data_IF_599706236587
#
_entry.id   IF_599706236587
#
_cell.length_a   1.000
_cell.length_b   1.000
_cell.length_c   1.000
_cell.angle_alpha   90.00
_cell.angle_beta   90.00
_cell.angle_gamma   90.00
#
_symmetry.space_group_name_H-M   'P 1'
#
loop_
_entity.id
_entity.type
_entity.pdbx_description
1 polymer ?
#
# COMPACT_ATOMS: atom_id res chain seq x y z
N UNK A 1 -9.50 -14.29 23.44
CA UNK A 1 -10.08 -12.72 22.86
C UNK A 1 -10.77 -13.26 22.13
N UNK A 2 -11.85 -12.67 21.76
CA UNK A 2 -12.85 -12.90 20.32
C UNK A 2 -13.34 -12.23 19.88
N UNK A 3 -12.57 -12.30 18.90
CA UNK A 3 -12.81 -11.36 17.41
C UNK A 3 -13.53 -11.64 16.40
N UNK A 4 -13.92 -10.26 15.79
CA UNK A 4 -15.03 -10.18 14.87
C UNK A 4 -13.93 -9.76 13.68
N UNK A 5 -13.56 -9.84 12.53
CA UNK A 5 -12.64 -9.50 11.64
C UNK A 5 -13.44 -8.96 10.33
N UNK A 6 -13.14 -7.90 9.69
CA UNK A 6 -14.03 -7.40 8.35
C UNK A 6 -13.09 -7.58 7.37
N UNK A 7 -13.61 -8.45 6.38
CA UNK A 7 -12.85 -8.41 4.61
C UNK A 7 -13.23 -8.38 3.93
N UNK A 8 -13.87 -7.38 3.81
CA UNK A 8 -14.32 -6.25 2.62
C UNK A 8 -12.65 -6.39 1.53
N UNK A 9 -11.76 -5.53 2.48
CA UNK A 9 -10.43 -5.14 1.55
C UNK A 9 -9.49 -6.27 0.95
N UNK A 10 -10.04 -7.47 1.32
CA UNK A 10 -10.03 -8.67 0.87
C UNK A 10 -10.09 -9.00 -0.72
N UNK A 11 -9.91 -8.26 -1.42
CA UNK A 11 -10.59 -8.51 -3.22
C UNK A 11 -9.14 -8.71 -4.14
N UNK A 12 -9.53 -9.55 -4.94
CA UNK A 12 -7.97 -9.78 -5.95
C UNK A 12 -8.17 -8.97 -7.11
N UNK A 13 -7.55 -8.63 -8.00
CA UNK A 13 -6.09 -8.54 -7.03
C UNK A 13 -5.75 -7.77 -5.72
N UNK A 14 -5.12 -8.31 -4.73
CA UNK A 14 -4.51 -8.03 -3.65
C UNK A 14 -3.85 -6.35 -3.85
N UNK A 15 -4.52 -5.08 -3.31
CA UNK A 15 -3.69 -3.98 -2.64
C UNK A 15 -3.34 -4.13 -1.45
N UNK A 16 -2.41 -3.33 -1.42
CA UNK A 16 -1.33 -3.15 0.08
C UNK A 16 -2.27 -3.31 1.00
N UNK A 17 -3.74 -2.80 1.27
CA UNK A 17 -4.43 -2.49 2.04
C UNK A 17 -5.21 -4.47 2.18
N UNK A 18 -5.62 -4.95 1.16
CA UNK A 18 -6.04 -6.34 1.14
C UNK A 18 -5.11 -6.89 1.63
N UNK A 19 -3.71 -7.26 1.07
CA UNK A 19 -2.79 -7.79 1.68
C UNK A 19 -2.28 -8.21 3.30
N UNK A 20 -2.40 -6.45 3.91
CA UNK A 20 -2.47 -6.30 5.18
C UNK A 20 -3.70 -7.25 5.83
N UNK A 21 -4.70 -6.95 5.31
CA UNK A 21 -5.91 -7.71 5.85
C UNK A 21 -5.77 -9.07 5.53
N UNK A 22 -5.32 -9.60 4.97
CA UNK A 22 -5.03 -10.98 4.44
C UNK A 22 -4.16 -11.69 5.25
N UNK A 23 -2.99 -10.99 5.43
CA UNK A 23 -1.54 -11.58 6.58
C UNK A 23 -1.86 -11.13 7.68
N UNK A 24 -3.06 -10.39 8.04
CA UNK A 24 -3.28 -10.15 9.68
C UNK A 24 -4.07 -11.01 10.17
N UNK A 25 -5.27 -11.71 9.28
CA UNK A 25 -6.26 -12.44 9.28
C UNK A 25 -5.88 -14.08 9.45
N UNK A 26 -4.83 -14.24 8.72
CA UNK A 26 -4.38 -15.46 8.97
C UNK A 26 -3.43 -16.13 10.08
N UNK A 27 -2.86 -15.07 10.43
CA UNK A 27 -1.92 -15.01 12.10
C UNK A 27 -3.56 -14.83 13.09
N UNK A 28 -4.39 -13.78 13.17
CA UNK A 28 -4.89 -14.25 14.29
C UNK A 28 -5.69 -15.54 14.46
N UNK A 29 -5.86 -16.09 13.28
CA UNK A 29 -6.58 -17.43 12.93
C UNK A 29 -5.71 -18.26 13.76
N UNK A 30 -4.85 -18.42 13.77
CA UNK A 30 -3.91 -19.25 14.90
C UNK A 30 -3.13 -18.72 15.84
N UNK A 31 -3.45 -17.53 16.44
CA UNK A 31 -2.89 -16.80 17.40
C UNK A 31 -3.41 -17.43 18.87
N UNK A 32 -2.61 -17.75 19.88
CA UNK A 32 -3.03 -18.56 21.06
C UNK A 32 -3.85 -17.43 21.90
N UNK A 33 -3.71 -16.21 22.24
CA UNK A 33 -4.45 -15.05 22.34
C UNK A 33 -5.93 -15.04 22.35
N UNK A 34 -6.57 -15.56 21.08
CA UNK A 34 -7.70 -15.43 20.03
C UNK A 34 -8.74 -16.91 20.76
N UNK A 35 -9.25 -16.46 21.50
CA UNK A 35 -10.49 -17.50 21.64
C UNK A 35 -11.24 -18.15 20.53
N UNK A 36 -11.96 -16.83 19.84
CA UNK A 36 -12.95 -17.30 18.75
C UNK A 36 -12.52 -15.97 17.63
N UNK A 37 -12.42 -16.61 16.36
CA UNK A 37 -12.42 -15.58 15.20
C UNK A 37 -13.27 -15.51 14.46
N UNK A 38 -14.00 -14.65 14.06
CA UNK A 38 -15.19 -14.90 13.51
C UNK A 38 -14.65 -13.90 12.18
N UNK A 39 -15.29 -14.29 11.10
CA UNK A 39 -15.06 -13.65 9.53
C UNK A 39 -16.03 -12.61 9.20
N UNK A 40 -16.57 -11.33 8.74
CA UNK A 40 -17.34 -10.68 8.46
C UNK A 40 -17.11 -9.80 7.21
N UNK A 41 -18.04 -10.31 6.47
CA UNK A 41 -18.40 -9.65 5.21
C UNK A 41 -19.25 -8.63 5.01
N UNK A 42 -19.75 -7.75 4.66
CA UNK A 42 -20.73 -6.82 4.00
C UNK A 42 -21.45 -6.38 5.28
N UNK A 43 -22.25 -7.37 5.37
CA UNK A 43 -23.27 -7.58 6.26
C UNK A 43 -23.69 -8.67 6.90
N UNK A 44 -22.73 -9.77 6.63
CA UNK A 44 -22.90 -11.04 7.25
C UNK A 44 -21.47 -11.71 7.39
N UNK A 45 -21.81 -12.87 8.21
CA UNK A 45 -20.57 -14.00 8.73
C UNK A 45 -20.36 -15.14 7.67
N UNK A 46 -18.61 -15.37 7.06
CA UNK A 46 -18.69 -16.07 6.19
C UNK A 46 -17.47 -16.68 6.83
N UNK A 47 -17.63 -18.17 6.56
CA UNK A 47 -16.17 -19.37 7.34
C UNK A 47 -15.62 -19.41 7.01
N UNK A 48 -14.49 -18.66 5.25
CA UNK A 48 -13.44 -18.85 4.75
C UNK A 48 -13.17 -17.27 4.83
N UNK A 49 -12.18 -17.40 4.76
CA UNK A 49 -11.38 -16.09 4.16
C UNK A 49 -11.57 -16.25 2.67
N UNK A 50 -11.71 -14.94 1.45
CA UNK A 50 -11.65 -14.73 0.65
C UNK A 50 -10.86 -15.16 -0.65
N UNK A 51 -10.91 -16.16 -0.96
CA UNK A 51 -9.85 -16.32 -2.03
C UNK A 51 -9.84 -16.29 -3.21
N UNK A 52 -8.69 -16.39 -4.11
CA UNK A 52 -8.60 -15.98 -6.04
C UNK A 52 -9.97 -16.93 -5.92
N UNK A 53 -11.07 -16.67 -7.02
CA UNK A 53 -11.72 -16.88 -7.74
C UNK A 53 -11.60 -17.50 -8.85
N UNK A 54 -10.86 -18.90 -9.12
CA UNK A 54 -10.80 -19.86 -10.10
C UNK A 54 -11.90 -19.77 -11.33
N UNK A 55 -11.22 -18.71 -12.14
CA UNK A 55 -11.53 -18.45 -13.24
C UNK A 55 -12.62 -19.40 -14.21
N UNK A 56 -12.19 -21.03 -13.86
CA UNK A 56 -13.39 -22.29 -14.17
C UNK A 56 -14.73 -22.53 -14.24
N UNK A 57 -15.04 -21.54 -12.85
CA UNK A 57 -16.88 -21.60 -12.48
C UNK A 57 -17.83 -20.46 -12.60
N UNK A 58 -17.05 -19.32 -13.71
CA UNK A 58 -18.10 -18.63 -14.46
C UNK A 58 -19.04 -19.49 -15.37
N UNK A 59 -19.71 -19.52 -14.80
CA UNK A 59 -21.16 -19.48 -15.46
C UNK A 59 -21.41 -18.28 -15.69
N UNK A 60 -21.52 -17.51 -16.60
CA UNK A 60 -21.96 -16.19 -16.59
C UNK A 60 -23.18 -16.32 -16.11
N UNK A 61 -22.95 -15.34 -14.80
CA UNK A 61 -24.06 -14.97 -13.92
C UNK A 61 -24.86 -13.87 -14.38
N UNK A 62 -25.94 -14.26 -14.59
CA UNK A 62 -26.60 -12.81 -15.04
C UNK A 62 -26.82 -11.94 -13.94
N UNK A 63 -26.29 -12.01 -12.75
CA UNK A 63 -26.01 -10.90 -11.62
C UNK A 63 -24.50 -9.88 -11.79
N UNK A 64 -23.87 -10.28 -12.34
CA UNK A 64 -22.74 -9.15 -12.89
C UNK A 64 -22.98 -7.56 -13.79
N UNK A 65 -24.33 -8.33 -14.51
CA UNK A 65 -24.71 -7.21 -15.54
C UNK A 65 -25.60 -6.39 -14.64
N UNK A 66 -26.85 -7.13 -13.46
CA UNK A 66 -27.71 -6.35 -13.30
C UNK A 66 -27.03 -5.78 -12.06
N UNK A 67 -25.83 -6.01 -11.39
CA UNK A 67 -25.34 -5.27 -10.41
C UNK A 67 -24.31 -4.10 -10.89
N UNK A 68 -24.13 -4.12 -12.30
CA UNK A 68 -23.25 -3.09 -12.77
C UNK A 68 -24.26 -2.20 -13.59
N UNK A 69 -25.72 -2.49 -13.81
CA UNK A 69 -26.78 -1.45 -13.76
C UNK A 69 -27.51 -0.76 -12.66
N UNK A 70 -27.39 -1.59 -11.59
CA UNK A 70 -28.08 -1.31 -9.96
C UNK A 70 -27.01 -0.23 -9.89
N UNK A 71 -25.20 0.02 -9.75
CA UNK A 71 -24.37 0.58 -9.65
C UNK A 71 -24.71 2.25 -10.56
N UNK A 72 -24.76 2.53 -11.27
CA UNK A 72 -25.59 3.61 -12.26
C UNK A 72 -26.75 4.28 -12.00
N UNK A 73 -27.45 4.23 -10.79
CA UNK A 73 -28.20 3.98 -10.31
C UNK A 73 -28.58 5.10 -9.22
N UNK A 74 -28.52 6.64 -9.38
CA UNK A 74 -28.08 7.17 -7.91
C UNK A 74 -28.74 6.99 -6.80
N UNK A 75 -29.71 6.71 -6.70
CA UNK A 75 -31.18 6.56 -5.37
C UNK A 75 -31.05 5.11 -5.50
N UNK A 76 -30.61 4.19 -6.27
CA UNK A 76 -29.73 2.98 -5.15
C UNK A 76 -28.59 3.09 -4.63
N UNK A 77 -28.35 3.75 -4.77
CA UNK A 77 -26.96 3.94 -4.08
C UNK A 77 -27.23 4.40 -3.04
N UNK A 78 -27.60 5.38 -2.71
CA UNK A 78 -27.78 6.36 -1.12
C UNK A 78 -29.09 5.49 -0.73
N UNK A 79 -29.69 4.26 -1.43
CA UNK A 79 -30.75 3.63 -0.38
C UNK A 79 -29.59 2.86 0.22
N UNK A 80 -28.52 1.92 -0.62
CA UNK A 80 -27.92 1.29 -0.08
C UNK A 80 -26.48 1.74 0.95
N UNK A 81 -26.52 2.90 0.90
CA UNK A 81 -25.22 3.83 1.66
C UNK A 81 -26.42 4.04 2.97
N UNK A 82 -27.84 4.11 2.92
CA UNK A 82 -28.40 4.48 4.03
C UNK A 82 -28.84 3.31 4.94
N UNK A 83 -29.16 2.02 4.11
CA UNK A 83 -29.65 0.65 5.01
C UNK A 83 -28.31 -0.15 5.04
N UNK A 84 -26.93 -0.33 4.42
CA UNK A 84 -25.71 -1.22 4.91
C UNK A 84 -25.25 -0.97 5.86
N UNK A 85 -25.04 0.39 6.35
CA UNK A 85 -24.85 0.21 8.15
C UNK A 85 -25.66 0.09 8.75
N UNK A 86 -26.98 0.03 8.68
CA UNK A 86 -28.05 -0.41 9.64
C UNK A 86 -27.86 -1.90 9.52
N UNK A 87 -27.60 -2.58 8.69
CA UNK A 87 -27.68 -4.11 8.17
C UNK A 87 -26.66 -4.73 9.27
N UNK A 88 -25.33 -4.17 9.20
CA UNK A 88 -24.15 -4.23 9.83
C UNK A 88 -24.37 -4.41 11.35
N UNK A 89 -25.01 -3.19 11.61
CA UNK A 89 -25.32 -2.77 13.06
C UNK A 89 -26.06 -3.87 13.30
N UNK A 90 -27.36 -4.29 13.20
CA UNK A 90 -28.27 -5.63 13.04
C UNK A 90 -27.48 -6.92 13.49
N UNK A 91 -26.76 -7.29 12.27
CA UNK A 91 -26.12 -8.62 12.55
C UNK A 91 -24.91 -8.56 13.84
N UNK A 92 -24.06 -7.46 13.96
CA UNK A 92 -23.57 -7.54 15.02
C UNK A 92 -23.94 -7.39 16.90
N UNK A 93 -25.45 -7.15 16.79
CA UNK A 93 -25.73 -6.45 17.74
C UNK A 93 -25.92 -7.42 19.26
N UNK A 94 -25.67 -8.66 18.55
CA UNK A 94 -25.64 -9.97 19.45
C UNK A 94 -23.97 -10.03 20.13
N UNK A 95 -22.91 -9.37 19.56
CA UNK A 95 -21.93 -9.98 19.41
C UNK A 95 -21.28 -8.78 20.23
N UNK A 96 -21.63 -8.09 21.97
CA UNK A 96 -21.12 -7.21 22.05
C UNK A 96 -19.98 -7.56 23.26
N UNK A 97 -19.75 -9.16 23.11
CA UNK A 97 -18.17 -9.35 24.01
C UNK A 97 -17.26 -9.35 22.99
N UNK A 98 -17.55 -9.68 21.70
CA UNK A 98 -16.37 -9.28 21.13
C UNK A 98 -15.61 -8.33 20.31
N UNK A 99 -14.41 -7.83 20.47
CA UNK A 99 -13.49 -6.70 19.36
C UNK A 99 -14.01 -6.73 18.08
N UNK A 100 -14.85 -5.86 17.43
CA UNK A 100 -14.84 -5.63 15.89
C UNK A 100 -13.54 -5.25 15.62
N UNK A 101 -12.80 -5.74 14.23
CA UNK A 101 -11.80 -4.81 13.64
C UNK A 101 -11.97 -4.81 12.32
N UNK A 102 -12.23 -3.46 11.76
CA UNK A 102 -12.25 -3.18 10.56
C UNK A 102 -10.85 -2.58 10.09
N UNK A 103 -10.11 -3.48 9.18
CA UNK A 103 -8.59 -3.49 8.88
C UNK A 103 -8.36 -2.37 7.79
N UNK A 104 -9.50 -1.46 7.31
CA UNK A 104 -9.67 -0.13 6.65
C UNK A 104 -10.25 1.01 7.13
N UNK A 105 -10.24 1.91 7.23
CA UNK A 105 -11.16 2.74 8.22
C UNK A 105 -12.06 2.92 8.55
N UNK A 106 -13.05 2.26 7.87
CA UNK A 106 -14.26 2.36 8.17
C UNK A 106 -15.04 1.61 8.82
N UNK A 107 -15.94 1.95 9.79
CA UNK A 107 -16.24 1.31 11.07
C UNK A 107 -18.22 1.32 10.67
N UNK A 108 -18.66 -0.14 11.04
CA UNK A 108 -20.08 -0.31 11.42
C UNK A 108 -20.76 1.07 12.72
N UNK A 109 -21.83 1.22 12.65
CA UNK A 109 -22.22 2.20 13.61
C UNK A 109 -22.48 1.15 15.20
N UNK A 110 -22.58 1.98 16.08
CA UNK A 110 -23.24 1.72 17.33
C UNK A 110 -22.05 0.30 18.13
N UNK A 111 -20.80 -0.05 17.54
CA UNK A 111 -19.83 -0.75 18.14
C UNK A 111 -19.27 -0.21 19.90
N UNK A 112 -19.69 -0.81 20.82
CA UNK A 112 -19.16 -1.20 22.27
C UNK A 112 -17.11 -0.79 21.71
N UNK A 113 -16.81 -2.10 21.37
CA UNK A 113 -15.35 -2.53 21.19
C UNK A 113 -15.09 -2.62 20.08
N UNK A 114 -14.77 -1.08 19.31
CA UNK A 114 -14.32 -0.91 18.18
C UNK A 114 -12.89 -0.29 17.61
N UNK A 115 -11.84 -1.26 16.65
CA UNK A 115 -10.80 -1.15 16.33
C UNK A 115 -10.82 -0.92 15.44
N UNK A 116 -10.37 0.05 14.57
CA UNK A 116 -10.53 0.52 12.47
C UNK A 116 -8.57 0.54 12.74
N UNK A 117 -8.07 0.37 11.56
CA UNK A 117 -7.07 0.75 10.98
C UNK A 117 -6.97 2.14 9.96
N UNK A 118 -5.75 3.28 10.54
CA UNK A 118 -5.69 3.87 9.37
C UNK A 118 -4.32 3.66 8.72
N UNK A 119 -4.59 3.76 7.76
CA UNK A 119 -3.32 3.14 6.74
C UNK A 119 -2.35 4.58 6.11
N UNK A 120 -3.06 5.72 6.02
CA UNK A 120 -3.01 7.05 6.00
C UNK A 120 -4.30 7.87 6.12
N UNK A 121 -3.48 9.36 6.49
CA UNK A 121 -4.38 10.35 6.11
C UNK A 121 -4.43 11.33 5.41
N UNK A 122 -3.96 11.09 4.39
CA UNK A 122 -3.66 11.94 3.17
C UNK A 122 -4.94 12.68 2.51
N UNK A 123 -6.32 12.38 2.34
CA UNK A 123 -7.12 12.76 2.24
C UNK A 123 -7.63 14.32 3.29
N UNK A 124 -6.98 14.31 4.36
CA UNK A 124 -6.98 15.33 5.19
C UNK A 124 -5.79 16.67 4.89
N UNK A 125 -4.63 15.88 4.68
CA UNK A 125 -3.28 16.75 4.66
C UNK A 125 -3.03 16.89 3.65
N UNK A 126 -3.45 16.18 2.53
CA UNK A 126 -2.95 17.11 0.93
C UNK A 126 -4.23 16.52 0.05
N UNK A 127 -5.35 16.80 0.10
CA UNK A 127 -6.59 16.67 -0.69
C UNK A 127 -6.90 17.03 -1.51
N UNK A 128 -5.67 17.97 -2.11
CA UNK A 128 -5.25 18.37 -3.47
C UNK A 128 -5.10 17.32 -4.33
N UNK A 129 -4.37 16.29 -4.01
CA UNK A 129 -3.87 15.38 -4.71
C UNK A 129 -5.12 13.98 -4.64
N UNK A 130 -6.17 14.17 -4.66
CA UNK A 130 -7.21 13.20 -4.55
C UNK A 130 -8.37 13.89 -5.43
N UNK A 131 -8.98 13.11 -6.08
CA UNK A 131 -10.70 13.46 -6.94
C UNK A 131 -10.89 14.01 -5.55
N UNK A 132 -12.20 15.38 -6.01
CA UNK A 132 -12.93 16.10 -4.94
C UNK A 132 -13.77 15.20 -4.27
N UNK A 133 -14.82 14.10 -5.32
CA UNK A 133 -15.97 13.83 -4.83
C UNK A 133 -15.34 12.55 -3.83
N UNK A 134 -14.05 11.77 -3.92
CA UNK A 134 -13.87 10.90 -2.65
C UNK A 134 -13.45 11.36 -1.55
N UNK A 135 -12.66 12.70 -1.71
CA UNK A 135 -12.46 13.74 -0.02
C UNK A 135 -13.84 13.61 0.72
N UNK A 136 -15.03 14.75 -0.03
CA UNK A 136 -16.10 14.74 0.57
C UNK A 136 -16.61 13.72 1.12
N UNK A 137 -16.53 12.44 0.40
CA UNK A 137 -17.23 11.00 0.94
C UNK A 137 -16.41 10.33 2.16
N UNK A 138 -14.98 10.74 2.08
CA UNK A 138 -13.91 9.81 2.74
C UNK A 138 -13.97 10.73 4.27
N UNK A 139 -13.93 12.24 4.16
CA UNK A 139 -13.74 12.86 5.33
C UNK A 139 -14.84 12.51 5.79
N UNK A 140 -16.06 12.37 5.24
CA UNK A 140 -17.38 12.10 6.57
C UNK A 140 -17.04 10.70 6.83
N UNK A 141 -16.81 9.51 6.47
CA UNK A 141 -16.53 8.37 6.98
C UNK A 141 -15.41 8.42 7.73
N UNK A 142 -14.23 8.89 7.41
CA UNK A 142 -12.86 8.84 8.90
C UNK A 142 -13.19 9.58 9.78
N UNK A 143 -14.15 10.96 9.92
CA UNK A 143 -14.41 11.44 10.76
C UNK A 143 -15.42 10.43 12.24
N UNK A 144 -16.36 9.76 11.72
CA UNK A 144 -17.44 8.86 11.72
C UNK A 144 -16.31 7.84 12.61
N UNK A 145 -15.49 7.43 11.67
CA UNK A 145 -14.83 5.95 12.43
C UNK A 145 -14.03 6.45 13.80
N UNK A 146 -13.51 7.89 13.35
CA UNK A 146 -12.40 8.76 14.50
C UNK A 146 -13.47 8.69 15.59
N UNK A 147 -14.61 9.03 16.08
CA UNK A 147 -15.36 9.19 17.21
C UNK A 147 -15.87 8.23 17.60
N UNK A 148 -16.15 6.89 16.57
CA UNK A 148 -16.87 5.60 17.08
C UNK A 148 -15.75 4.40 17.54
N UNK A 149 -14.31 4.72 17.41
CA UNK A 149 -13.40 3.85 17.62
C UNK A 149 -13.19 3.68 18.54
N UNK A 150 -12.93 3.01 19.51
CA UNK A 150 -12.33 2.98 20.53
C UNK A 150 -10.83 2.28 20.93
N UNK A 151 -10.12 2.02 19.96
CA UNK A 151 -8.86 2.23 19.06
C UNK A 151 -8.41 2.22 18.08
N UNK A 152 -7.49 3.06 17.73
CA UNK A 152 -6.91 3.30 16.44
C UNK A 152 -6.09 2.70 16.57
N UNK A 153 -5.65 1.79 15.25
CA UNK A 153 -4.54 1.27 14.98
C UNK A 153 -3.72 1.99 13.58
N UNK A 154 -2.24 2.73 13.61
CA UNK A 154 -1.79 2.98 12.38
C UNK A 154 -0.56 2.38 11.83
N UNK A 155 -0.15 2.19 10.89
CA UNK A 155 0.74 1.97 9.82
C UNK A 155 1.98 1.86 10.70
N UNK A 156 2.50 3.52 10.68
CA UNK A 156 3.44 4.25 11.03
C UNK A 156 3.47 5.32 12.10
N UNK A 157 4.28 5.56 12.83
CA UNK A 157 4.45 6.45 13.93
C UNK A 157 4.76 7.77 13.36
N UNK A 158 4.62 8.25 12.17
CA UNK A 158 4.18 9.15 11.05
C UNK A 158 2.58 9.38 11.36
N UNK A 159 1.96 8.53 10.48
CA UNK A 159 0.78 8.47 10.77
C UNK A 159 0.00 8.71 11.86
N UNK A 160 0.39 7.96 13.02
CA UNK A 160 0.19 7.78 14.24
C UNK A 160 0.18 9.29 14.79
N UNK A 161 1.66 9.75 14.69
CA UNK A 161 1.58 11.36 15.39
C UNK A 161 0.56 12.59 14.73
N UNK A 162 0.63 12.00 13.45
CA UNK A 162 -0.80 13.31 12.30
C UNK A 162 -2.61 13.24 13.03
N UNK A 163 -2.37 11.61 13.10
CA UNK A 163 -4.13 11.71 14.10
C UNK A 163 -3.99 12.39 15.30
N UNK A 164 -3.37 12.53 16.08
CA UNK A 164 -3.14 12.95 17.45
C UNK A 164 -2.77 14.06 17.34
N UNK A 165 -1.97 14.98 16.21
CA UNK A 165 -2.19 16.34 15.89
C UNK A 165 -3.37 16.96 15.38
N UNK A 166 -4.27 16.44 14.05
CA UNK A 166 -4.95 17.11 13.71
C UNK A 166 -6.41 17.00 14.42
N UNK A 167 -6.58 15.92 15.04
CA UNK A 167 -7.32 15.43 15.19
C UNK A 167 -7.72 15.30 16.54
N UNK A 168 -6.83 15.72 17.88
CA UNK A 168 -6.66 15.67 19.25
C UNK A 168 -6.44 14.44 19.58
N UNK A 169 -6.47 13.59 19.17
CA UNK A 169 -7.01 12.28 19.41
C UNK A 169 -6.49 12.07 20.83
N UNK A 170 -7.00 11.08 21.38
CA UNK A 170 -6.28 10.78 22.76
C UNK A 170 -4.95 9.45 22.23
N UNK A 171 -3.68 9.59 22.88
CA UNK A 171 -2.72 8.90 22.70
C UNK A 171 -2.99 7.85 23.37
N UNK A 172 -3.62 7.59 24.38
CA UNK A 172 -4.11 5.80 24.74
C UNK A 172 -4.89 4.74 24.06
N UNK A 173 -5.39 5.81 22.99
CA UNK A 173 -6.32 5.14 21.96
C UNK A 173 -6.17 5.03 20.80
N UNK A 174 -4.50 4.90 20.46
CA UNK A 174 -4.04 5.01 19.26
C UNK A 174 -2.72 4.09 19.62
N UNK A 175 -2.37 3.46 18.78
CA UNK A 175 -1.24 2.20 18.66
C UNK A 175 -0.86 2.30 16.85
N UNK A 176 0.70 2.04 16.89
CA UNK A 176 1.14 1.53 15.65
C UNK A 176 1.52 0.27 15.85
N UNK A 177 1.11 -0.39 14.26
CA UNK A 177 1.54 -1.65 13.85
C UNK A 177 1.84 -1.59 12.29
N UNK A 178 4.05 -1.98 12.65
CA UNK A 178 4.43 -1.89 11.27
C UNK A 178 3.93 -2.38 10.57
N UNK A 179 3.23 -2.32 9.14
CA UNK A 179 3.27 -3.47 8.26
C UNK A 179 4.75 -4.42 8.10
N UNK A 180 4.56 -5.48 7.06
CA UNK A 180 5.83 -6.23 6.51
C UNK A 180 4.98 -6.29 4.72
N UNK A 181 6.23 -7.30 4.58
CA UNK A 181 5.98 -7.54 2.86
C UNK A 181 6.07 -8.53 2.81
N UNK A 182 5.59 -9.16 1.63
CA UNK A 182 5.43 -10.77 1.58
C UNK A 182 7.07 -11.24 1.54
N UNK A 183 7.10 -12.72 1.98
CA UNK A 183 7.65 -13.46 2.22
C UNK A 183 8.76 -13.73 0.65
N UNK A 184 7.89 -13.25 -0.33
CA UNK A 184 8.14 -13.84 -1.90
C UNK A 184 9.39 -12.56 -1.86
N UNK A 185 9.86 -11.33 -1.27
CA UNK A 185 10.56 -9.98 -1.88
C UNK A 185 11.42 -10.73 -0.98
N UNK A 186 12.43 -11.25 -2.27
CA UNK A 186 14.08 -11.86 -0.97
C UNK A 186 14.83 -11.25 -2.54
N UNK A 187 16.46 -11.56 -1.84
CA UNK A 187 17.63 -11.70 -2.81
C UNK A 187 17.51 -12.92 -3.97
N UNK A 188 17.37 -12.18 -4.86
CA UNK A 188 17.53 -13.50 -6.16
C UNK A 188 18.45 -13.61 -7.29
N UNK A 189 19.43 -14.64 -7.63
CA UNK A 189 20.52 -15.15 -8.88
C UNK A 189 19.24 -14.41 -10.13
N UNK A 190 20.61 -14.08 -11.13
CA UNK A 190 20.24 -13.47 -12.59
C UNK A 190 19.72 -14.82 -13.14
N UNK A 191 20.04 -16.15 -12.50
CA UNK A 191 19.24 -17.18 -13.12
C UNK A 191 17.62 -17.24 -12.60
N UNK A 192 17.31 -17.04 -11.61
CA UNK A 192 16.35 -17.23 -10.81
C UNK A 192 15.14 -16.20 -11.50
N UNK A 193 15.64 -14.75 -11.92
CA UNK A 193 15.18 -13.86 -12.52
C UNK A 193 14.83 -14.08 -14.10
N UNK A 194 15.58 -14.89 -14.61
CA UNK A 194 16.06 -14.55 -15.90
C UNK A 194 14.16 -14.96 -17.04
N UNK A 195 13.60 -15.78 -16.35
CA UNK A 195 12.37 -16.08 -17.55
C UNK A 195 11.25 -14.23 -17.11
N UNK A 196 11.40 -14.12 -15.98
CA UNK A 196 10.43 -12.86 -15.73
C UNK A 196 11.39 -11.71 -16.52
N UNK A 197 12.74 -11.76 -16.64
CA UNK A 197 13.37 -10.40 -17.62
C UNK A 197 13.64 -10.47 -19.02
N UNK A 198 12.98 -11.74 -19.22
CA UNK A 198 13.07 -12.30 -20.79
C UNK A 198 11.31 -11.65 -21.11
N UNK A 199 10.67 -12.02 -20.42
CA UNK A 199 8.99 -11.26 -20.50
C UNK A 199 8.83 -10.20 -21.23
N UNK A 200 9.78 -9.53 -20.10
CA UNK A 200 9.63 -7.72 -20.37
C UNK A 200 10.65 -7.40 -20.50
N UNK A 201 11.08 -7.74 -21.55
CA UNK A 201 12.50 -7.41 -22.32
C UNK A 201 13.82 -6.79 -21.08
N UNK A 202 13.74 -6.83 -20.08
CA UNK A 202 14.54 -6.49 -19.44
C UNK A 202 16.15 -7.18 -19.17
N UNK A 203 17.22 -6.10 -18.12
CA UNK A 203 18.35 -6.94 -18.44
C UNK A 203 18.58 -6.96 -16.91
N UNK A 204 19.11 -8.13 -16.20
CA UNK A 204 19.74 -7.98 -14.87
C UNK A 204 20.12 -6.66 -14.54
N UNK A 205 19.77 -5.88 -13.36
CA UNK A 205 20.86 -4.60 -12.64
C UNK A 205 20.75 -3.82 -14.22
N UNK A 206 20.00 -3.58 -15.03
CA UNK A 206 19.96 -3.19 -16.25
C UNK A 206 19.36 -1.29 -16.67
N UNK A 207 18.15 -1.47 -15.21
CA UNK A 207 17.19 -0.51 -15.46
C UNK A 207 16.88 0.42 -13.71
N UNK A 208 16.44 1.61 -13.87
CA UNK A 208 15.98 1.43 -12.56
C UNK A 208 14.53 1.50 -12.20
N UNK A 209 14.14 1.07 -11.14
CA UNK A 209 12.45 0.92 -10.72
C UNK A 209 11.33 1.58 -10.10
N UNK A 210 10.25 1.86 -10.81
CA UNK A 210 9.33 1.99 -10.34
C UNK A 210 7.82 1.53 -10.09
N UNK A 211 7.38 1.52 -8.67
CA UNK A 211 6.21 0.56 -9.22
C UNK A 211 4.96 1.12 -7.71
N UNK A 212 3.98 1.49 -8.69
CA UNK A 212 3.02 2.06 -7.78
C UNK A 212 1.81 2.79 -8.73
N UNK A 213 0.43 3.37 -8.34
CA UNK A 213 -0.30 3.80 -9.02
C UNK A 213 0.24 5.09 -9.35
N UNK A 214 -0.37 5.64 -11.27
CA UNK A 214 0.08 6.67 -11.34
C UNK A 214 -0.80 7.99 -11.13
N UNK A 215 -0.52 8.63 -9.63
CA UNK A 215 -1.08 9.70 -9.33
C UNK A 215 -0.22 10.61 -8.49
N UNK A 216 -0.87 12.23 -8.80
CA UNK A 216 -0.11 12.78 -8.41
C UNK A 216 0.81 12.90 -6.67
N UNK A 217 0.11 12.36 -5.47
CA UNK A 217 0.62 12.02 -4.52
C UNK A 217 2.32 11.66 -4.70
N UNK A 218 2.18 10.59 -6.14
CA UNK A 218 3.63 9.70 -5.80
C UNK A 218 4.87 10.30 -6.92
N UNK A 219 4.55 11.64 -7.15
CA UNK A 219 5.49 12.62 -7.83
C UNK A 219 6.63 11.88 -8.76
N UNK A 220 5.36 11.10 -9.44
CA UNK A 220 5.74 10.76 -11.10
C UNK A 220 6.70 11.61 -11.70
N UNK A 221 5.75 13.12 -12.00
CA UNK A 221 6.04 14.27 -12.67
C UNK A 221 7.80 14.65 -12.30
N UNK A 222 8.53 14.74 -10.90
CA UNK A 222 9.55 15.04 -10.66
C UNK A 222 10.53 13.61 -10.53
N UNK A 223 10.04 12.68 -10.52
CA UNK A 223 10.90 11.58 -11.18
C UNK A 223 11.28 11.93 -12.32
N UNK A 224 10.17 11.88 -13.39
CA UNK A 224 10.56 11.99 -14.42
C UNK A 224 11.40 13.24 -15.14
N UNK A 225 11.56 14.09 -14.49
CA UNK A 225 12.12 15.59 -14.55
C UNK A 225 13.68 15.00 -13.39
N UNK A 226 13.72 14.65 -12.75
CA UNK A 226 14.88 14.13 -12.12
C UNK A 226 15.70 13.31 -12.82
N UNK A 227 15.23 12.41 -13.75
CA UNK A 227 16.08 11.15 -14.35
C UNK A 227 16.10 11.96 -16.10
N UNK A 228 15.41 13.33 -16.22
CA UNK A 228 16.01 14.15 -17.27
C UNK A 228 17.17 14.68 -17.66
N UNK A 229 17.66 15.01 -16.39
CA UNK A 229 18.68 15.99 -15.63
C UNK A 229 20.16 14.66 -16.22
N UNK A 230 19.39 13.41 -15.73
CA UNK A 230 20.41 12.78 -15.87
C UNK A 230 21.65 12.44 -17.22
N UNK A 231 22.70 12.35 -17.38
CA UNK A 231 23.37 12.46 -18.49
C UNK A 231 22.44 11.27 -19.61
N UNK A 232 22.54 11.43 -20.93
CA UNK A 232 21.88 10.52 -21.95
C UNK A 232 22.34 8.97 -22.02
N UNK A 233 23.53 8.73 -22.06
CA UNK A 233 24.28 7.95 -22.22
C UNK A 233 24.18 6.99 -20.63
N UNK A 234 23.83 7.41 -18.94
CA UNK A 234 22.90 6.65 -18.06
C UNK A 234 21.67 6.21 -18.60
N UNK A 235 20.90 7.34 -19.24
CA UNK A 235 19.36 7.44 -19.10
C UNK A 235 19.61 5.91 -19.76
N UNK A 236 19.82 5.82 -21.07
CA UNK A 236 19.75 4.70 -22.22
C UNK A 236 20.37 3.46 -21.36
N UNK A 237 21.43 3.52 -21.23
CA UNK A 237 22.12 2.10 -20.40
C UNK A 237 20.81 2.00 -19.13
N UNK A 238 20.42 2.59 -18.21
CA UNK A 238 19.62 2.53 -17.07
C UNK A 238 18.07 3.02 -17.23
N UNK A 239 17.41 2.29 -18.40
CA UNK A 239 16.23 3.27 -18.52
C UNK A 239 15.28 2.79 -17.43
N UNK A 240 14.35 4.03 -17.16
CA UNK A 240 13.27 4.04 -16.27
C UNK A 240 12.50 3.33 -16.45
N UNK A 241 11.76 1.97 -15.67
CA UNK A 241 10.96 1.33 -16.23
C UNK A 241 9.84 1.69 -14.84
N UNK A 242 8.45 2.01 -15.20
CA UNK A 242 7.36 2.37 -14.91
C UNK A 242 6.35 1.31 -14.87
N UNK A 243 5.85 0.95 -13.45
CA UNK A 243 4.64 0.01 -13.27
C UNK A 243 3.61 0.03 -12.17
N UNK A 244 2.57 -0.05 -12.83
CA UNK A 244 1.45 -0.04 -11.97
C UNK A 244 0.14 0.79 -13.08
N UNK A 245 -0.90 0.75 -12.25
CA UNK A 245 -2.10 1.12 -12.81
C UNK A 245 -2.34 2.84 -13.47
N UNK A 246 -2.65 2.87 -14.21
CA UNK A 246 -2.88 4.02 -14.75
C UNK A 246 -4.31 5.14 -13.97
N UNK A 247 -3.75 5.47 -12.97
CA UNK A 247 -4.61 6.30 -12.11
C UNK A 247 -5.16 7.51 -12.70
N UNK A 248 -4.88 8.59 -11.49
CA UNK A 248 -5.41 9.99 -12.04
C UNK A 248 -4.59 11.31 -12.18
N UNK A 249 -3.34 10.88 -12.48
CA UNK A 249 -2.48 11.82 -13.00
C UNK A 249 -3.16 12.55 -14.50
N UNK A 250 -2.59 13.86 -14.47
CA UNK A 250 -3.13 14.34 -16.05
C UNK A 250 -2.33 14.31 -17.19
N UNK A 251 -2.66 14.31 -18.65
CA UNK A 251 -2.92 14.17 -19.62
C UNK A 251 -0.56 14.94 -20.08
N UNK A 252 -0.44 15.83 -18.88
CA UNK A 252 0.76 16.30 -19.21
C UNK A 252 1.78 15.24 -18.69
N UNK A 253 1.64 14.56 -17.99
CA UNK A 253 2.66 13.71 -17.42
C UNK A 253 2.41 12.55 -18.42
N UNK A 254 1.63 12.06 -19.16
CA UNK A 254 1.44 11.11 -20.09
C UNK A 254 2.24 11.50 -21.40
N UNK A 255 2.17 12.55 -21.62
CA UNK A 255 3.44 13.32 -22.86
C UNK A 255 4.66 13.44 -22.12
N UNK A 256 5.05 13.47 -21.16
CA UNK A 256 6.20 13.32 -20.67
C UNK A 256 6.70 11.49 -20.86
N UNK A 257 5.90 10.60 -20.30
CA UNK A 257 5.65 9.41 -20.40
C UNK A 257 6.22 8.84 -21.92
N UNK A 258 5.52 9.07 -22.93
CA UNK A 258 5.27 9.13 -24.20
C UNK A 258 6.67 9.63 -24.74
N UNK A 259 6.73 10.63 -24.44
CA UNK A 259 8.23 11.08 -24.87
C UNK A 259 9.16 10.47 -24.50
N UNK A 260 9.48 10.11 -23.30
CA UNK A 260 10.55 9.13 -23.08
C UNK A 260 10.39 8.07 -23.28
N UNK A 261 9.32 7.41 -23.76
CA UNK A 261 9.20 6.04 -24.13
C UNK A 261 9.51 6.30 -25.81
N UNK A 262 9.56 7.16 -26.36
CA UNK A 262 10.34 7.32 -28.16
C UNK A 262 11.39 7.62 -27.97
N UNK A 263 11.93 8.22 -26.96
CA UNK A 263 13.57 8.78 -26.96
C UNK A 263 14.72 7.47 -26.14
N UNK A 264 13.62 6.36 -25.73
CA UNK A 264 14.42 4.93 -25.20
C UNK A 264 14.64 4.99 -23.69
N UNK A 265 14.49 5.94 -22.87
CA UNK A 265 14.79 5.92 -21.53
C UNK A 265 13.82 5.59 -20.99
N UNK A 266 12.37 5.72 -20.88
CA UNK A 266 11.01 5.41 -20.41
C UNK A 266 10.42 3.86 -20.90
N UNK A 267 10.05 2.87 -19.73
CA UNK A 267 9.36 1.67 -20.38
C UNK A 267 8.45 1.72 -19.04
N UNK A 268 7.07 2.23 -19.93
CA UNK A 268 5.74 1.86 -18.80
C UNK A 268 5.48 0.19 -19.16
N UNK A 269 5.04 -0.53 -18.15
CA UNK A 269 4.77 -1.92 -18.45
C UNK A 269 3.58 -1.59 -17.87
N UNK A 270 2.56 -0.96 -17.80
CA UNK A 270 1.17 -1.00 -17.10
C UNK A 270 1.25 -1.28 -16.26
N UNK A 271 0.19 -1.98 -15.67
CA UNK A 271 -0.03 -3.11 -14.10
C UNK A 271 1.01 -5.04 -14.71
N UNK A 272 1.31 -4.69 -13.49
CA UNK A 272 2.68 -6.42 -13.75
C UNK A 272 1.97 -7.59 -12.61
N UNK A 273 1.57 -8.57 -12.60
CA UNK A 273 0.97 -9.56 -12.05
C UNK A 273 1.86 -9.59 -11.07
N UNK A 274 1.52 -9.84 -9.63
CA UNK A 274 1.87 -10.11 -8.48
C UNK A 274 2.96 -11.23 -8.42
N UNK A 275 2.90 -11.99 -8.68
CA UNK A 275 3.99 -12.90 -9.29
C UNK A 275 5.19 -12.61 -9.76
N UNK A 276 4.99 -12.09 -10.52
CA UNK A 276 6.08 -11.11 -11.88
C UNK A 276 6.67 -10.15 -10.63
N UNK A 277 6.35 -9.26 -10.05
CA UNK A 277 6.97 -8.16 -9.08
C UNK A 277 7.92 -8.40 -8.32
N UNK A 278 8.56 -9.27 -7.52
CA UNK A 278 9.75 -9.60 -6.48
C UNK A 278 10.74 -10.00 -7.81
N UNK A 279 10.49 -10.51 -8.52
CA UNK A 279 11.65 -10.69 -9.83
C UNK A 279 12.26 -9.27 -10.60
N UNK A 280 10.73 -8.49 -10.66
CA UNK A 280 11.54 -7.19 -10.88
C UNK A 280 11.76 -6.19 -10.00
N UNK A 281 11.59 -6.52 -8.80
CA UNK A 281 12.33 -5.90 -7.95
C UNK A 281 13.95 -6.67 -7.75
N UNK A 282 13.94 -7.77 -7.73
CA UNK A 282 15.39 -8.44 -7.24
C UNK A 282 16.31 -8.47 -8.43
N UNK A 283 15.87 -7.73 -9.54
CA UNK A 283 16.67 -7.73 -10.92
C UNK A 283 17.01 -6.13 -10.93
N UNK A 284 16.37 -5.05 -10.28
CA UNK A 284 16.52 -3.78 -10.83
C UNK A 284 17.89 -3.63 -9.77
N UNK A 285 18.09 -2.22 -11.05
CA UNK A 285 19.75 -1.68 -10.33
C UNK A 285 19.48 -0.58 -9.00
N UNK A 286 18.18 -0.04 -9.35
CA UNK A 286 17.87 0.98 -8.00
C UNK A 286 16.22 0.98 -8.10
N UNK A 287 15.93 1.28 -7.04
CA UNK A 287 14.10 1.31 -6.78
C UNK A 287 14.53 2.76 -6.33
N UNK A 288 13.28 4.03 -7.00
CA UNK A 288 13.12 5.59 -6.99
C UNK A 288 11.53 6.00 -6.71
N UNK A 289 11.92 6.05 -5.19
CA UNK A 289 10.19 6.38 -4.75
C UNK A 289 10.10 7.85 -4.22
N UNK A 290 9.94 9.00 -5.20
CA UNK A 290 10.26 10.46 -4.20
C UNK A 290 8.76 10.71 -3.97
N UNK A 291 7.71 9.89 -3.49
CA UNK A 291 6.66 10.48 -3.19
C UNK A 291 6.13 11.81 -2.36
N UNK A 292 5.39 12.75 -2.24
CA UNK A 292 4.74 13.56 -1.37
C UNK A 292 4.22 13.06 -0.16
N UNK A 293 3.68 11.70 -0.04
CA UNK A 293 3.00 11.97 0.70
C UNK A 293 2.69 9.81 0.83
N UNK A 294 3.42 9.38 1.88
CA UNK A 294 2.63 8.32 2.14
C UNK A 294 2.15 7.69 3.61
N UNK A 295 1.47 6.93 3.97
CA UNK A 295 1.21 6.14 4.82
C UNK A 295 2.41 5.48 5.97
N UNK A 296 2.89 4.52 4.75
CA UNK A 296 3.86 3.72 5.07
C UNK A 296 5.14 3.45 4.16
N UNK A 297 5.04 3.35 3.02
CA UNK A 297 6.41 2.80 1.72
C UNK A 297 6.04 1.39 1.84
N UNK A 298 5.32 0.40 1.76
CA UNK A 298 5.58 -1.17 1.16
C UNK A 298 6.37 -1.21 -0.28
N UNK A 299 6.60 -0.24 -1.30
CA UNK A 299 7.47 -0.71 -2.33
C UNK A 299 8.94 -0.12 -1.67
N UNK A 300 8.84 0.55 -1.07
CA UNK A 300 10.64 0.91 -0.83
C UNK A 300 10.91 -0.87 0.51
N UNK A 301 9.99 -1.23 1.06
CA UNK A 301 10.06 -2.30 1.81
C UNK A 301 10.56 -3.44 1.17
N UNK A 302 10.21 -3.68 -0.17
CA UNK A 302 9.56 -4.63 -1.30
C UNK A 302 11.01 -4.36 -1.88
N UNK A 303 11.87 -3.47 -2.76
CA UNK A 303 12.65 -3.31 -2.63
C UNK A 303 14.22 -3.72 -1.76
N UNK A 304 14.04 -2.79 -0.85
CA UNK A 304 14.61 -3.63 0.26
C UNK A 304 15.45 -5.29 0.82
N UNK A 305 13.67 -5.62 0.74
CA UNK A 305 13.88 -7.24 1.01
C UNK A 305 14.28 -7.81 -0.33
N UNK A 306 14.22 -7.43 -1.82
CA UNK A 306 15.04 -8.28 -2.62
C UNK A 306 16.18 -7.33 -2.70
N UNK A 307 16.97 -6.96 -1.63
CA UNK A 307 18.45 -6.54 -1.45
C UNK A 307 18.95 -5.23 -2.27
N UNK A 308 17.51 -4.45 -3.02
CA UNK A 308 18.02 -3.15 -4.06
C UNK A 308 18.01 -2.11 -3.14
N UNK A 309 19.58 -1.37 -3.72
CA UNK A 309 19.37 0.05 -3.26
C UNK A 309 17.91 0.92 -3.68
N UNK A 310 17.69 2.22 -2.48
CA UNK A 310 16.73 2.95 -2.86
C UNK A 310 16.91 4.07 -2.49
N UNK A 311 16.37 5.04 -3.72
CA UNK A 311 16.28 6.01 -3.77
C UNK A 311 15.05 6.80 -3.23
N UNK A 312 14.43 8.09 -2.22
CA UNK A 312 13.27 7.87 -1.91
C UNK A 312 13.22 9.08 -1.37
N UNK A 313 11.97 9.86 -1.17
CA UNK A 313 11.72 10.87 -0.05
C UNK A 313 12.14 10.94 1.09
N UNK A 314 12.71 11.97 1.81
CA UNK A 314 12.83 12.23 3.45
C UNK A 314 11.83 12.75 4.17
N UNK A 315 10.21 12.52 3.68
CA UNK A 315 8.86 12.60 4.30
C UNK A 315 7.84 11.91 4.52
N UNK A 316 7.23 12.27 5.75
CA UNK A 316 5.97 11.66 5.82
C UNK A 316 6.76 10.11 6.75
N UNK A 317 5.92 8.66 6.59
CA UNK A 317 6.46 7.38 6.84
C UNK A 317 7.60 6.87 6.16
N UNK A 318 8.38 7.36 5.20
CA UNK A 318 9.52 6.99 4.50
C UNK A 318 10.65 6.79 5.19
N UNK A 319 11.13 7.84 5.78
CA UNK A 319 12.50 7.45 6.82
C UNK A 319 12.47 6.72 7.80
N UNK A 320 11.16 6.45 8.52
CA UNK A 320 10.73 5.34 8.98
C UNK A 320 10.91 3.86 8.79
N UNK A 321 10.69 3.68 7.30
CA UNK A 321 10.97 2.60 6.93
C UNK A 321 12.43 2.40 6.02
N UNK A 322 13.03 3.37 5.36
CA UNK A 322 14.09 3.34 4.79
C UNK A 322 15.35 3.08 5.19
N UNK A 323 14.67 4.09 7.00
CA UNK A 323 16.35 4.44 7.66
C UNK A 323 17.39 4.82 7.39
N UNK A 324 18.54 4.19 7.38
CA UNK A 324 19.74 4.81 6.91
C UNK A 324 20.26 3.66 5.67
N UNK A 325 19.63 3.05 5.03
CA UNK A 325 20.23 2.26 4.43
C UNK A 325 19.95 2.56 2.55
N UNK A 326 19.06 3.88 2.58
CA UNK A 326 18.63 4.50 1.27
C UNK A 326 18.90 5.59 0.97
N UNK A 327 19.35 6.76 0.03
CA UNK A 327 19.25 7.66 -0.10
C UNK A 327 17.54 8.59 0.13
N UNK A 328 17.62 9.46 0.84
CA UNK A 328 16.42 10.66 0.55
C UNK A 328 16.88 11.80 0.43
N UNK A 329 16.08 12.50 -0.44
CA UNK A 329 15.19 14.00 -0.70
C UNK A 329 14.25 14.57 -0.21
N UNK A 330 14.43 15.60 -0.22
CA UNK A 330 13.24 16.77 -0.78
C UNK A 330 12.20 16.13 -1.87
N UNK A 331 11.14 15.83 -2.09
CA UNK A 331 10.42 15.11 -2.69
C UNK A 331 10.17 16.33 -4.00
N UNK A 332 10.15 18.37 -3.52
CA UNK A 332 10.66 18.94 -4.45
C UNK A 332 11.98 19.15 -5.08
N UNK A 333 12.76 18.74 -4.27
CA UNK A 333 14.28 18.93 -4.78
C UNK A 333 14.61 17.84 -5.47
N UNK A 334 14.44 18.37 -7.45
CA UNK A 334 15.10 17.56 -8.50
C UNK A 334 16.11 17.61 -8.79
N UNK A 335 16.85 18.53 -8.41
CA UNK A 335 18.30 18.06 -8.65
C UNK A 335 18.83 17.11 -7.64
N UNK A 336 18.75 17.03 -6.17
CA UNK A 336 18.87 16.13 -4.91
C UNK A 336 18.68 14.45 -5.31
N UNK A 337 17.05 14.44 -5.58
CA UNK A 337 16.63 13.19 -6.73
C UNK A 337 17.58 12.70 -7.36
N UNK A 338 17.82 13.75 -8.49
CA UNK A 338 18.81 12.85 -9.45
C UNK A 338 19.80 13.07 -9.46
N UNK A 339 20.64 13.64 -8.77
CA UNK A 339 21.97 13.27 -7.95
C UNK A 339 21.72 11.74 -7.36
N UNK A 340 20.78 11.92 -6.52
CA UNK A 340 20.79 10.57 -5.53
C UNK A 340 20.61 9.29 -6.18
N UNK A 341 19.90 9.13 -7.94
CA UNK A 341 19.45 8.35 -8.93
C UNK A 341 20.26 8.35 -9.69
N UNK A 342 21.73 9.21 -9.83
CA UNK A 342 22.96 8.93 -10.65
C UNK A 342 23.86 8.17 -9.81
N UNK A 343 24.57 8.67 -8.57
CA UNK A 343 25.01 7.58 -7.24
C UNK A 343 24.67 6.49 -7.00
N UNK A 344 23.60 5.95 -7.33
CA UNK A 344 22.36 4.48 -7.00
C UNK A 344 22.62 3.87 -8.02
N UNK A 345 22.69 4.27 -9.16
CA UNK A 345 22.93 3.75 -10.78
C UNK A 345 24.51 3.63 -10.63
N UNK A 346 25.65 4.19 -10.24
CA UNK A 346 27.20 4.21 -10.79
C UNK A 346 27.98 3.82 -9.83
N UNK A 347 27.90 4.03 -8.45
CA UNK A 347 28.34 3.77 -7.13
C UNK A 347 28.63 2.47 -6.93
N UNK A 348 29.01 1.45 -7.00
CA UNK A 348 28.83 0.28 -6.75
C UNK A 348 29.35 -0.04 -5.72
N UNK A 349 30.49 0.66 -4.69
CA UNK A 349 30.75 0.53 -3.36
C UNK A 349 29.73 1.40 -2.38
N UNK A 350 28.32 2.49 -2.85
CA UNK A 350 27.75 2.90 -2.02
C UNK A 350 26.66 1.53 -2.17
N UNK A 351 26.15 1.11 -3.38
CA UNK A 351 25.58 0.26 -3.66
C UNK A 351 25.75 -1.05 -2.91
N UNK A 352 26.53 -2.01 -2.54
CA UNK A 352 26.79 -2.82 -1.65
C UNK A 352 26.71 -2.38 0.18
N UNK A 353 27.20 -1.55 0.55
CA UNK A 353 26.43 -0.95 1.75
C UNK A 353 25.03 -0.96 1.65
N UNK A 354 24.65 -0.05 0.94
CA UNK A 354 23.04 -0.02 0.79
C UNK A 354 22.28 -0.80 0.92
N UNK A 355 22.62 -2.17 -0.35
CA UNK A 355 21.62 -3.31 0.19
C UNK A 355 21.58 -4.15 1.00
N UNK A 356 23.58 -4.28 2.04
CA UNK A 356 23.38 -4.96 3.10
C UNK A 356 22.60 -4.40 4.00
N UNK A 357 22.97 -2.70 4.54
CA UNK A 357 21.69 -2.06 5.45
C UNK A 357 20.26 -2.05 4.91
N UNK A 358 19.83 -2.25 3.88
CA UNK A 358 18.63 -2.23 3.52
C UNK A 358 17.92 -4.05 3.95
N UNK A 359 18.76 -4.80 3.46
CA UNK A 359 18.32 -6.42 3.95
C UNK A 359 18.41 -6.22 5.61
N UNK A 360 18.94 -5.42 5.97
CA UNK A 360 19.15 -5.76 7.78
C UNK A 360 18.32 -4.85 8.40
N UNK A 361 17.43 -3.49 7.91
CA UNK A 361 16.55 -2.58 8.03
C UNK A 361 15.14 -3.53 7.84
N UNK A 362 15.13 -4.72 6.53
CA UNK A 362 13.75 -5.13 5.93
C UNK A 362 13.26 -6.01 7.29
N UNK A 363 14.37 -6.51 8.03
CA UNK A 363 14.17 -7.92 8.75
C UNK A 363 13.72 -7.27 10.15
N UNK A 364 13.52 -5.80 10.26
CA UNK A 364 12.90 -4.98 11.94
C UNK A 364 11.69 -5.45 11.32
N UNK A 365 10.38 -5.53 9.90
CA UNK A 365 9.46 -5.54 9.36
C UNK A 365 9.45 -7.04 9.18
N UNK A 366 8.37 -7.66 10.14
CA UNK A 366 7.74 -8.70 9.68
C UNK A 366 6.03 -8.75 9.94
N UNK A 367 5.27 -9.52 9.53
CA UNK A 367 3.59 -10.11 10.23
C UNK A 367 4.10 -10.44 11.48
N UNK A 368 4.63 -11.15 12.14
CA UNK A 368 4.52 -12.09 13.32
C UNK A 368 4.31 -10.21 14.23
N UNK A 369 5.66 -9.45 14.38
CA UNK A 369 5.99 -8.36 15.05
C UNK A 369 4.11 -7.70 14.33
N UNK A 370 4.22 -7.36 13.50
CA UNK A 370 2.54 -6.80 13.47
C UNK A 370 1.35 -7.11 13.91
N UNK A 371 1.30 -8.45 14.00
CA UNK A 371 -0.12 -9.11 14.75
C UNK A 371 0.51 -9.08 16.18
N UNK A 372 1.56 -9.56 16.54
CA UNK A 372 1.55 -9.35 18.22
C UNK A 372 1.84 -7.82 18.61
N UNK A 373 1.76 -6.63 17.98
CA UNK A 373 1.30 -5.31 18.02
C UNK A 373 -0.39 -5.10 18.00
N UNK A 374 -0.30 -5.85 17.24
CA UNK A 374 -2.22 -5.68 16.95
C UNK A 374 -2.86 -6.29 18.16
N UNK A 375 -2.50 -7.49 18.84
CA UNK A 375 -3.36 -8.18 19.53
C UNK A 375 -2.72 -7.27 20.96
N UNK A 376 -1.68 -6.98 21.22
CA UNK A 376 -1.42 -6.18 22.60
C UNK A 376 -2.00 -4.79 22.53
N UNK A 377 -2.70 -4.56 21.16
CA UNK A 377 -3.35 -3.07 21.27
C UNK A 377 -4.83 -3.31 21.35
N UNK A 378 -5.15 -5.07 20.81
CA UNK A 378 -6.54 -5.06 21.51
C UNK A 378 -7.16 -5.37 22.85
N UNK A 379 -5.59 -5.97 23.66
CA UNK A 379 -5.54 -6.13 25.38
C UNK A 379 -5.86 -4.76 25.71
N UNK A 380 -5.62 -3.40 25.12
CA UNK A 380 -6.20 -1.49 26.22
C UNK A 380 -7.53 -1.98 25.83
N UNK A 381 -8.57 -2.52 24.98
CA UNK A 381 -9.91 -3.26 25.35
C UNK A 381 -10.15 -3.41 26.21
#
# INVERSE_FOLDING_TARGET
>A
MKIIFATEPIKYPLTGIGRYSLELVKRLAVAREIEELKLFHGASFIDQIPQVENKSDTKASNHGRLSAFLRRQPLLIEAYRLLHPRRQAWALRDYKDYIYHGPNFYLPHRLERAVTTFHDISIFTCPEYHPKDRVRYMEKSLHESLDSAKLILTVSDFSRSEIIRLFNYPVERIATTKLACSSDYIPRSPAECLPVLQKYQLAWQGYALYIGTMEPRKNIRGLLQAYQLLPMETRMRYPLILSGYRGWEDDVLWQLVERGTREGWIRYLGYVPDEDLPYLYAAARTFVYPSFYEGFGLPILEAMSCGVPVVCSNVTSLPEVVGDAGLVADPNDVDAISAHILQSLQDDSWREIATARGLAQAKQFSWENCTTQTINAYKLL
#
